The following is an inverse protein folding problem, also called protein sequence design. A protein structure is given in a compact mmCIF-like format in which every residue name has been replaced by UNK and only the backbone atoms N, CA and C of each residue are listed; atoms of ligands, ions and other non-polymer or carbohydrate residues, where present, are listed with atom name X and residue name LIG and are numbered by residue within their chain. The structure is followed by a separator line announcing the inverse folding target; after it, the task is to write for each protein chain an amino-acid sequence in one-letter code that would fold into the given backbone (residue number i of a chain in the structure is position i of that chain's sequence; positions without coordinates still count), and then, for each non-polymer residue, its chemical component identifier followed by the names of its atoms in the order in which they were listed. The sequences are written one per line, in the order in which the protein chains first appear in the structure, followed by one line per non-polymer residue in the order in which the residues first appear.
data_IF_744798735280
#
_entry.id   IF_744798735280
#
_cell.length_a   1.000
_cell.length_b   1.000
_cell.length_c   1.000
_cell.angle_alpha   90.00
_cell.angle_beta   90.00
_cell.angle_gamma   90.00
#
_symmetry.space_group_name_H-M   'P 1'
#
loop_
_entity.id
_entity.type
_entity.pdbx_description
1 polymer ?
#
# COMPACT_ATOMS: atom_id res chain seq x y z
N UNK A 1 5.47 -4.38 12.82
CA UNK A 1 4.35 -5.20 12.46
C UNK A 1 4.47 -5.34 10.99
N UNK A 2 4.36 -6.88 9.95
CA UNK A 2 4.18 -7.06 8.57
C UNK A 2 2.92 -6.75 8.40
N UNK A 3 2.35 -6.47 7.09
CA UNK A 3 1.19 -6.40 6.66
C UNK A 3 1.33 -6.76 5.36
N UNK A 4 0.35 -7.33 5.02
CA UNK A 4 -0.03 -8.16 3.59
C UNK A 4 -1.25 -6.61 2.90
N UNK A 5 -0.58 -5.74 1.86
CA UNK A 5 -1.27 -5.39 0.92
C UNK A 5 -1.37 -5.45 -0.63
N UNK A 6 -2.70 -5.47 -0.87
CA UNK A 6 -2.86 -6.23 -2.24
C UNK A 6 -3.60 -4.44 -3.06
N UNK A 7 -2.56 -4.45 -3.70
CA UNK A 7 -2.13 -2.54 -4.47
C UNK A 7 -2.81 -2.98 -5.81
N UNK A 8 -4.45 -1.99 -5.80
CA UNK A 8 -5.10 -1.89 -7.29
C UNK A 8 -4.86 0.07 -7.93
N UNK A 9 -3.42 -0.64 -8.63
CA UNK A 9 -2.97 1.01 -9.35
C UNK A 9 -4.00 1.06 -10.06
N UNK A 10 -4.14 2.62 -11.12
CA UNK A 10 -4.77 2.91 -11.83
C UNK A 10 -6.36 2.80 -11.59
N UNK A 11 -6.55 3.05 -10.03
CA UNK A 11 -7.99 2.87 -9.85
C UNK A 11 -8.53 4.70 -10.01
N UNK A 12 -10.09 4.54 -10.29
CA UNK A 12 -10.70 5.87 -10.24
C UNK A 12 -11.13 6.66 -8.76
N UNK A 13 -10.83 5.76 -7.73
CA UNK A 13 -10.71 6.48 -6.13
C UNK A 13 -9.59 5.86 -5.53
N UNK A 14 -9.13 6.28 -4.89
CA UNK A 14 -8.16 6.33 -3.75
C UNK A 14 -9.37 5.80 -2.45
N UNK A 15 -8.85 4.69 -2.05
CA UNK A 15 -9.47 3.53 -1.26
C UNK A 15 -8.64 2.81 0.06
N UNK A 16 -8.70 2.60 1.28
CA UNK A 16 -8.31 1.59 2.33
C UNK A 16 -9.29 0.80 2.60
N UNK A 17 -9.09 -0.33 1.85
CA UNK A 17 -9.93 -1.29 3.07
C UNK A 17 -9.51 -2.68 3.86
N UNK A 18 -9.91 -2.46 5.26
CA UNK A 18 -9.14 -3.66 6.08
C UNK A 18 -9.70 -5.13 5.57
N UNK A 19 -9.40 -6.07 5.35
CA UNK A 19 -9.87 -7.23 5.16
C UNK A 19 -9.89 -8.55 6.35
N UNK A 20 -8.52 -8.09 6.87
CA UNK A 20 -8.20 -8.67 8.07
C UNK A 20 -7.42 -8.16 9.30
N UNK A 21 -6.92 -8.63 9.94
CA UNK A 21 -6.22 -8.00 10.84
C UNK A 21 -5.00 -7.68 10.47
N UNK A 22 -3.86 -8.29 9.49
CA UNK A 22 -3.02 -8.27 8.79
C UNK A 22 -3.11 -8.07 7.00
N UNK A 23 -4.38 -8.12 6.95
CA UNK A 23 -4.59 -7.90 4.90
C UNK A 23 -5.47 -6.30 4.67
N UNK A 24 -4.66 -6.26 3.91
CA UNK A 24 -5.77 -4.90 3.62
C UNK A 24 -5.83 -5.03 2.08
N UNK A 25 -6.22 -4.00 1.23
CA UNK A 25 -6.37 -3.93 0.22
C UNK A 25 -6.68 -1.94 0.01
N UNK A 26 -5.85 -1.96 -1.23
CA UNK A 26 -5.61 0.04 -1.57
C UNK A 26 -5.83 -0.13 -2.60
N UNK A 27 -6.39 0.68 -3.15
CA UNK A 27 -6.94 1.80 -4.59
C UNK A 27 -5.89 2.40 -4.15
N UNK A 28 -5.58 3.32 -5.78
CA UNK A 28 -5.18 4.39 -5.90
C UNK A 28 -5.21 4.90 -7.30
N UNK A 29 -4.92 6.19 -7.64
CA UNK A 29 -4.98 6.77 -9.01
C UNK A 29 -3.63 6.41 -9.34
N UNK A 30 -2.81 6.86 -9.22
CA UNK A 30 -1.58 6.46 -9.68
C UNK A 30 -1.17 5.26 -10.14
N UNK A 31 -0.40 5.40 -11.56
CA UNK A 31 -0.24 4.13 -12.54
C UNK A 31 0.96 3.66 -11.69
N UNK A 32 1.63 2.43 -11.65
CA UNK A 32 2.40 1.47 -11.10
C UNK A 32 3.70 2.08 -12.42
N UNK A 33 3.89 2.98 -12.48
CA UNK A 33 4.78 3.96 -13.31
C UNK A 33 5.96 4.82 -12.54
N UNK A 34 7.64 4.50 -12.67
CA UNK A 34 8.23 5.32 -12.08
C UNK A 34 8.60 5.39 -10.79
N UNK A 35 7.44 4.34 -10.01
CA UNK A 35 7.73 4.14 -8.68
C UNK A 35 6.82 4.90 -7.69
N UNK A 36 6.21 5.40 -8.38
CA UNK A 36 4.81 6.87 -8.35
C UNK A 36 4.10 5.76 -7.25
N UNK A 37 3.24 4.60 -7.58
CA UNK A 37 2.45 3.58 -7.06
C UNK A 37 3.01 3.43 -5.39
N UNK A 38 4.45 3.31 -5.26
CA UNK A 38 5.22 2.48 -4.26
C UNK A 38 4.66 4.26 -2.72
N UNK A 39 5.47 5.10 -3.69
CA UNK A 39 5.81 6.64 -2.84
C UNK A 39 4.12 6.67 -2.10
N UNK A 40 3.00 6.31 -3.24
CA UNK A 40 1.66 6.85 -2.76
C UNK A 40 0.85 6.13 -1.79
N UNK A 41 1.74 4.49 -1.84
CA UNK A 41 1.56 3.49 -1.15
C UNK A 41 1.97 3.99 0.43
N UNK A 42 3.14 4.62 0.37
CA UNK A 42 3.71 4.77 1.57
C UNK A 42 3.43 5.48 2.35
N UNK A 43 2.50 7.18 1.49
CA UNK A 43 2.16 8.25 1.96
C UNK A 43 0.86 7.95 2.53
N UNK A 44 -0.23 7.07 2.01
CA UNK A 44 -1.39 6.75 2.54
C UNK A 44 -1.45 5.92 3.78
N UNK A 45 -0.70 4.71 3.55
CA UNK A 45 -0.10 4.10 4.91
C UNK A 45 0.36 4.63 5.89
N UNK A 46 0.86 5.55 6.11
CA UNK A 46 2.06 6.37 6.84
C UNK A 46 1.11 7.34 7.70
N UNK A 47 -0.15 8.08 6.70
CA UNK A 47 -1.12 8.24 7.39
C UNK A 47 -2.29 7.89 8.04
N UNK A 48 -2.47 6.55 7.40
CA UNK A 48 -3.37 5.73 8.00
C UNK A 48 -3.09 4.93 9.37
N UNK A 49 -1.96 4.60 9.50
CA UNK A 49 -1.74 4.23 10.51
C UNK A 49 -0.75 5.14 11.67
N UNK A 50 -0.69 6.15 11.18
CA UNK A 50 0.55 7.53 11.75
C UNK A 50 1.48 6.63 12.65
N UNK A 51 2.11 5.67 11.53
CA UNK A 51 3.55 5.23 11.91
C UNK A 51 4.50 5.36 10.68
N UNK A 52 5.75 5.13 10.89
CA UNK A 52 6.33 5.08 9.60
C UNK A 52 6.35 3.50 9.04
N UNK A 53 6.22 3.65 7.68
CA UNK A 53 5.99 2.09 6.76
C UNK A 53 7.17 2.10 6.08
N UNK A 54 7.24 0.91 5.56
CA UNK A 54 8.46 0.19 4.45
C UNK A 54 8.20 -0.76 3.76
N UNK A 55 7.88 -1.01 2.92
CA UNK A 55 7.94 -2.19 1.91
C UNK A 55 8.83 -2.85 1.87
N UNK A 56 8.86 -4.30 2.34
CA UNK A 56 9.60 -5.28 2.60
C UNK A 56 9.59 -5.93 1.24
N UNK A 57 8.70 -6.44 0.55
CA UNK A 57 8.68 -7.04 -0.27
C UNK A 57 7.52 -6.37 -1.38
N UNK A 58 7.85 -6.90 -3.10
CA UNK A 58 6.82 -6.77 -3.97
C UNK A 58 6.38 -6.14 -4.58
N UNK A 59 7.63 -5.11 -4.40
CA UNK A 59 8.23 -4.00 -5.34
C UNK A 59 7.54 -3.99 -6.76
N UNK A 60 7.54 -4.91 -7.63
CA UNK A 60 6.95 -5.10 -8.77
C UNK A 60 5.37 -5.68 -8.80
N UNK A 61 4.94 -6.01 -7.50
CA UNK A 61 3.91 -7.16 -7.39
C UNK A 61 3.00 -6.08 -7.08
N UNK A 62 1.64 -6.73 -7.34
CA UNK A 62 0.42 -6.53 -6.51
C UNK A 62 0.32 -6.73 -5.16
N UNK A 63 0.71 -7.62 -4.67
CA UNK A 63 0.63 -8.27 -3.44
C UNK A 63 2.01 -7.97 -2.97
N UNK A 64 2.10 -6.51 -2.25
CA UNK A 64 3.07 -6.05 -1.16
C UNK A 64 3.22 -6.58 0.33
N UNK A 65 3.98 -6.80 0.63
CA UNK A 65 4.72 -6.80 2.24
C UNK A 65 5.27 -5.53 2.72
N UNK A 66 4.64 -5.13 3.35
CA UNK A 66 4.87 -3.87 4.24
C UNK A 66 5.06 -4.12 5.83
N UNK A 67 6.24 -3.49 6.67
CA UNK A 67 6.29 -3.21 7.73
C UNK A 67 6.03 -1.81 8.41
N UNK A 68 5.32 -1.76 9.26
CA UNK A 68 4.92 -1.09 9.76
C UNK A 68 5.71 -0.90 11.44
N UNK A 69 6.25 0.35 11.81
CA UNK A 69 6.94 0.50 12.79
C UNK A 69 6.38 1.12 14.16
#
# INVERSE_FOLDING_TARGET
MKLHINLHPNSSQEKIEKKSENEYEVWIKEKPVDNKANIELARILKKYFKKEVKIVSGFTSRKKIVEVF
#
